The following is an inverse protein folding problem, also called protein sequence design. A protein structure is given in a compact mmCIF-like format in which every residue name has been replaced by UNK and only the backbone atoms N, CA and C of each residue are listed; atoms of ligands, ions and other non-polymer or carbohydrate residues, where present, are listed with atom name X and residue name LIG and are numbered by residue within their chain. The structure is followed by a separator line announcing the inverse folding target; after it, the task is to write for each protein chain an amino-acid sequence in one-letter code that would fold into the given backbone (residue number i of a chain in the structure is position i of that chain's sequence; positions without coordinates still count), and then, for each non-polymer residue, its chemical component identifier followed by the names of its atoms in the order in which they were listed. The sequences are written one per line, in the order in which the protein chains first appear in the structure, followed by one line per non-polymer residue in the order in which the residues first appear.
data_IF_700957429890
#
_entry.id   IF_700957429890
#
_cell.length_a   1.000
_cell.length_b   1.000
_cell.length_c   1.000
_cell.angle_alpha   90.00
_cell.angle_beta   90.00
_cell.angle_gamma   90.00
#
_symmetry.space_group_name_H-M   'P 1'
#
loop_
_entity.id
_entity.type
_entity.pdbx_description
1 polymer ?
#
# COMPACT_ATOMS: atom_id res chain seq x y z
N UNK A 1 -6.30 15.59 -4.26
CA UNK A 1 -6.41 14.01 -4.73
C UNK A 1 -7.28 13.64 -3.38
N UNK A 2 -8.93 12.72 -3.88
CA UNK A 2 -9.73 12.53 -2.49
C UNK A 2 -8.98 10.98 -2.38
N UNK A 3 -8.67 10.76 -1.03
CA UNK A 3 -8.42 9.29 -0.67
C UNK A 3 -9.67 8.67 0.13
N UNK A 4 -9.63 7.15 -0.09
CA UNK A 4 -10.42 6.63 0.82
C UNK A 4 -9.82 6.50 1.73
N UNK A 5 -10.74 5.84 2.60
CA UNK A 5 -10.06 5.64 4.32
C UNK A 5 -9.15 4.10 4.35
N UNK A 6 -9.21 3.58 3.38
CA UNK A 6 -8.49 2.68 3.12
C UNK A 6 -7.28 3.12 2.67
N UNK A 7 -7.24 3.94 1.81
CA UNK A 7 -6.00 4.23 0.99
C UNK A 7 -4.96 4.91 2.10
N UNK A 8 -5.85 5.82 3.09
CA UNK A 8 -5.20 6.90 3.89
C UNK A 8 -4.43 5.50 5.36
N UNK A 9 -4.91 4.51 5.46
CA UNK A 9 -4.89 3.41 6.20
C UNK A 9 -3.79 3.20 5.87
N UNK A 10 -3.23 2.66 4.80
CA UNK A 10 -2.29 1.93 4.59
C UNK A 10 -1.27 2.81 4.21
N UNK A 11 -1.06 4.21 3.72
CA UNK A 11 -0.28 5.06 3.95
C UNK A 11 0.16 5.47 5.23
N UNK A 12 -1.02 5.44 6.41
CA UNK A 12 -0.12 5.83 7.76
C UNK A 12 0.71 4.08 7.92
N UNK A 13 0.12 3.20 7.82
CA UNK A 13 0.57 1.74 8.71
C UNK A 13 1.85 2.17 7.40
N UNK A 14 2.27 2.02 6.28
CA UNK A 14 3.96 2.45 5.74
C UNK A 14 4.69 3.51 6.31
N UNK A 15 4.09 4.91 6.65
CA UNK A 15 4.96 6.08 7.39
C UNK A 15 5.26 5.49 8.78
N UNK A 16 4.57 4.47 9.69
CA UNK A 16 4.83 3.80 10.68
C UNK A 16 5.95 2.44 10.66
N UNK A 17 5.83 2.11 9.81
CA UNK A 17 6.53 0.69 9.21
C UNK A 17 8.37 1.39 8.62
N UNK A 18 8.48 2.74 8.56
CA UNK A 18 9.71 2.92 7.73
C UNK A 18 9.26 3.28 6.41
N UNK A 19 8.15 3.41 5.95
CA UNK A 19 8.17 3.88 4.17
C UNK A 19 7.66 2.62 3.37
N UNK A 20 7.97 1.18 3.93
CA UNK A 20 8.02 0.24 3.28
C UNK A 20 7.40 -1.14 3.94
N UNK A 21 6.40 -1.77 3.00
CA UNK A 21 5.69 -2.65 3.42
C UNK A 21 4.75 -3.62 2.27
N UNK A 22 4.26 -4.51 3.09
CA UNK A 22 3.37 -5.51 2.23
C UNK A 22 1.77 -4.96 2.87
N UNK A 23 1.06 -4.89 1.35
CA UNK A 23 -0.40 -4.07 1.64
C UNK A 23 -0.94 -5.82 2.01
N UNK A 24 -1.12 -6.53 1.63
CA UNK A 24 -1.84 -7.58 2.05
C UNK A 24 -1.96 -7.91 3.53
N UNK A 25 -0.69 -7.19 4.65
CA UNK A 25 -0.60 -7.27 5.87
C UNK A 25 -1.47 -6.14 5.96
N UNK A 26 -1.26 -5.37 5.47
CA UNK A 26 -1.64 -3.91 6.00
C UNK A 26 -3.19 -4.32 6.58
N UNK A 27 -3.68 -4.69 4.76
CA UNK A 27 -5.01 -4.58 4.72
C UNK A 27 -5.79 -5.45 5.39
N UNK A 28 -5.23 -6.59 5.65
CA UNK A 28 -5.18 -8.04 6.33
C UNK A 28 -6.08 -8.93 5.83
N UNK A 29 -5.60 -8.77 4.53
CA UNK A 29 -6.01 -9.85 3.26
C UNK A 29 -5.81 -10.98 2.82
N UNK A 30 -6.48 -12.34 2.97
CA UNK A 30 -5.59 -13.61 2.60
C UNK A 30 -5.66 -13.52 1.45
N UNK A 31 -4.96 -14.68 0.71
CA UNK A 31 -4.13 -15.05 -0.32
C UNK A 31 -5.35 -15.14 -1.25
N UNK A 32 -6.21 -15.46 -0.81
CA UNK A 32 -7.83 -15.43 -2.29
C UNK A 32 -8.19 -14.04 -2.33
N UNK A 33 -7.66 -12.97 -1.38
CA UNK A 33 -7.93 -11.55 -2.31
C UNK A 33 -6.84 -10.66 -3.10
N UNK A 34 -5.74 -11.80 -2.89
CA UNK A 34 -4.39 -11.20 -3.26
C UNK A 34 -4.42 -10.06 -5.35
N UNK A 35 -5.04 -10.82 -5.86
CA UNK A 35 -5.61 -10.13 -7.15
C UNK A 35 -6.23 -8.67 -6.95
N UNK A 36 -7.01 -8.64 -5.63
CA UNK A 36 -7.98 -7.30 -5.38
C UNK A 36 -6.41 -6.36 -4.63
N UNK A 37 -5.90 -7.35 -4.06
CA UNK A 37 -4.59 -6.12 -3.62
C UNK A 37 -3.46 -6.08 -4.18
N UNK A 38 -3.11 -6.46 -5.63
CA UNK A 38 -2.71 -6.03 -6.50
C UNK A 38 -3.30 -4.69 -7.13
N UNK A 39 -4.75 -5.01 -7.56
CA UNK A 39 -5.34 -3.84 -8.31
C UNK A 39 -5.26 -2.37 -7.35
N UNK A 40 -5.23 -2.32 -6.04
CA UNK A 40 -5.17 -1.79 -4.82
C UNK A 40 -3.53 -1.16 -4.93
N UNK A 41 -2.76 -2.20 -5.21
CA UNK A 41 -1.26 -1.15 -4.91
C UNK A 41 -1.12 -1.26 -6.47
N UNK A 42 -2.07 -1.19 -7.27
CA UNK A 42 -1.45 0.00 -8.56
C UNK A 42 -2.24 0.91 -8.57
N UNK A 43 -3.51 1.15 -8.39
CA UNK A 43 -4.64 2.19 -7.94
C UNK A 43 -3.33 3.28 -7.09
N UNK A 44 -2.92 2.80 -5.84
CA UNK A 44 -1.99 3.33 -5.00
C UNK A 44 -0.71 4.08 -5.94
N UNK A 45 -0.14 3.13 -6.69
CA UNK A 45 1.03 3.52 -7.81
C UNK A 45 0.34 4.76 -9.02
N UNK A 46 -0.90 4.42 -8.66
CA UNK A 46 -1.02 5.55 -10.61
C UNK A 46 -1.36 6.80 -9.87
N UNK A 47 -1.59 6.82 -8.73
CA UNK A 47 -1.76 8.04 -7.81
C UNK A 47 -0.42 8.62 -7.17
N UNK A 48 0.81 7.91 -7.54
CA UNK A 48 1.94 8.24 -7.61
C UNK A 48 2.31 8.46 -5.72
N UNK A 49 1.94 7.73 -5.04
CA UNK A 49 1.72 7.40 -3.90
C UNK A 49 2.91 6.54 -3.26
N UNK A 50 3.03 5.69 -4.18
CA UNK A 50 3.57 4.12 -4.05
C UNK A 50 4.42 3.59 -4.79
N UNK A 51 5.64 3.27 -5.11
CA UNK A 51 6.11 2.35 -5.77
C UNK A 51 6.08 0.57 -5.71
N UNK A 52 5.67 0.07 -6.61
CA UNK A 52 5.38 -1.33 -6.16
C UNK A 52 7.19 -1.75 -6.49
N UNK A 53 7.41 -2.81 -5.48
CA UNK A 53 8.84 -3.21 -5.47
C UNK A 53 8.76 -4.74 -5.92
N UNK A 54 8.06 -5.52 -5.36
CA UNK A 54 7.77 -6.63 -5.97
C UNK A 54 6.65 -7.27 -5.27
N UNK A 55 5.82 -8.23 -6.24
CA UNK A 55 4.57 -9.07 -5.97
C UNK A 55 5.12 -10.62 -6.04
N UNK A 56 4.80 -11.52 -4.85
CA UNK A 56 4.36 -12.69 -5.34
C UNK A 56 3.22 -13.50 -4.44
N UNK A 57 2.02 -14.26 -5.41
CA UNK A 57 0.80 -14.91 -5.12
C UNK A 57 1.63 -15.62 -4.05
N UNK A 58 1.98 -16.60 -4.14
CA UNK A 58 2.97 -17.83 -3.31
C UNK A 58 3.35 -17.48 -2.26
N UNK A 59 3.42 -16.19 -1.43
CA UNK A 59 4.01 -15.91 -0.19
C UNK A 59 2.71 -14.81 0.20
N UNK A 60 1.52 -14.42 -0.61
CA UNK A 60 1.01 -13.61 0.00
C UNK A 60 1.43 -12.22 0.26
N UNK A 61 2.05 -11.58 -0.89
CA UNK A 61 2.88 -10.38 -0.60
C UNK A 61 3.07 -9.40 -1.49
N UNK A 62 2.54 -8.64 -1.64
CA UNK A 62 2.76 -7.00 -2.53
C UNK A 62 3.28 -6.12 -1.36
N UNK A 63 4.66 -5.58 -2.15
CA UNK A 63 5.37 -5.04 -1.00
C UNK A 63 6.07 -3.62 -2.19
N UNK A 64 5.38 -2.60 -0.99
CA UNK A 64 5.68 -1.25 -1.53
C UNK A 64 6.67 0.05 -0.71
N UNK A 65 6.82 1.03 -1.75
CA UNK A 65 7.54 1.94 -0.42
C UNK A 65 7.03 3.10 -1.37
N UNK A 66 6.56 4.11 -0.11
CA UNK A 66 5.88 5.39 -0.43
C UNK A 66 6.76 6.34 -1.33
N UNK A 67 5.99 7.09 -1.90
CA UNK A 67 6.88 8.11 -2.58
C UNK A 67 7.00 9.33 -1.87
N UNK A 68 7.60 10.17 -2.21
CA UNK A 68 7.37 11.72 -0.81
C UNK A 68 5.91 11.88 -1.12
N UNK A 69 5.13 12.33 -2.60
CA UNK A 69 3.44 12.59 -1.94
C UNK A 69 2.82 11.31 -1.11
N UNK A 70 3.15 10.01 -1.45
CA UNK A 70 2.50 9.34 -0.47
C UNK A 70 2.55 9.43 1.22
N UNK A 71 4.23 9.57 1.41
CA UNK A 71 4.67 10.40 2.80
C UNK A 71 3.73 11.22 3.37
N UNK A 72 3.49 12.46 2.38
CA UNK A 72 2.67 13.50 2.95
C UNK A 72 1.50 12.80 3.49
N UNK A 73 0.01 12.36 2.05
CA UNK A 73 -0.51 11.63 2.90
C UNK A 73 -0.69 10.99 3.55
N UNK A 74 0.22 10.43 4.32
CA UNK A 74 0.68 8.99 5.06
C UNK A 74 0.35 9.63 6.82
N UNK A 75 0.97 10.76 6.36
CA UNK A 75 1.32 12.09 7.82
C UNK A 75 0.07 11.91 8.59
N UNK A 76 -0.12 11.73 10.02
CA UNK A 76 -1.37 12.09 10.64
C UNK A 76 -0.64 13.03 11.71
N UNK A 77 -1.58 14.37 11.07
CA UNK A 77 -1.55 15.65 11.73
C UNK A 77 -1.77 15.49 13.15
#
# INVERSE_FOLDING_TARGET
MDLTETEKHVLQRLVKKGSMGNVMEFLNWPQSEFEKGFEFANTLQNKDLVKLLYSNFNKNQIVVELTLVGFEHGQIK
#
